data_IF_630439590961
#
_entry.id   IF_630439590961
#
_cell.length_a   1.000
_cell.length_b   1.000
_cell.length_c   1.000
_cell.angle_alpha   90.00
_cell.angle_beta   90.00
_cell.angle_gamma   90.00
#
_symmetry.space_group_name_H-M   'P 1'
#
loop_
_entity.id
_entity.type
_entity.pdbx_description
1 polymer ?
#
# COMPACT_ATOMS: atom_id res chain seq x y z
N UNK A 1 6.30 -24.31 18.15
CA UNK A 1 7.65 -24.34 18.56
C UNK A 1 8.77 -24.32 17.24
N UNK A 2 9.60 -23.24 17.10
CA UNK A 2 10.29 -23.79 16.08
C UNK A 2 11.59 -24.51 16.66
N UNK A 3 11.68 -26.23 16.00
CA UNK A 3 13.02 -26.50 16.73
C UNK A 3 14.19 -25.27 16.14
N UNK A 4 15.20 -25.15 16.53
CA UNK A 4 16.32 -24.47 16.04
C UNK A 4 17.24 -26.16 16.08
N UNK A 5 17.40 -25.94 14.62
CA UNK A 5 18.64 -27.30 14.29
C UNK A 5 20.00 -27.03 14.99
N UNK A 6 20.26 -25.93 15.64
CA UNK A 6 21.33 -26.32 16.61
C UNK A 6 21.20 -26.50 18.17
N UNK A 7 22.11 -27.25 18.66
CA UNK A 7 22.14 -27.81 19.97
C UNK A 7 22.99 -26.26 20.82
N UNK A 8 22.78 -26.68 21.99
CA UNK A 8 23.28 -25.41 22.81
C UNK A 8 25.05 -25.78 22.94
N UNK A 9 25.55 -27.00 22.50
CA UNK A 9 27.04 -27.29 22.59
C UNK A 9 27.48 -26.69 20.90
N UNK A 10 27.06 -26.72 20.42
CA UNK A 10 26.96 -26.38 18.70
C UNK A 10 27.06 -24.83 18.88
N UNK A 11 25.91 -24.07 19.44
CA UNK A 11 25.75 -22.59 19.51
C UNK A 11 27.11 -22.26 20.66
N UNK A 12 27.42 -22.99 21.30
CA UNK A 12 28.67 -22.48 21.82
C UNK A 12 30.01 -22.72 20.82
N UNK A 13 30.29 -23.64 20.48
CA UNK A 13 31.57 -23.90 19.59
C UNK A 13 31.06 -22.42 18.46
N UNK A 14 30.09 -22.36 18.15
CA UNK A 14 29.87 -21.00 16.85
C UNK A 14 29.52 -20.20 17.27
N UNK A 15 29.74 -19.31 18.38
CA UNK A 15 29.26 -18.24 19.13
C UNK A 15 29.71 -16.95 18.53
N UNK A 16 31.32 -17.03 18.15
CA UNK A 16 32.02 -15.75 17.69
C UNK A 16 31.22 -15.55 16.08
N UNK A 17 30.96 -16.84 15.27
CA UNK A 17 30.52 -16.96 14.23
C UNK A 17 29.14 -16.73 14.13
N UNK A 18 28.12 -17.16 14.79
CA UNK A 18 26.82 -16.49 15.01
C UNK A 18 27.06 -14.95 15.20
N UNK A 19 27.73 -14.68 16.00
CA UNK A 19 27.55 -13.08 16.49
C UNK A 19 27.93 -12.00 15.57
N UNK A 20 29.25 -12.33 14.45
CA UNK A 20 29.43 -11.99 13.20
C UNK A 20 28.41 -11.97 12.58
N UNK A 21 27.99 -13.03 12.46
CA UNK A 21 27.06 -13.24 11.30
C UNK A 21 25.80 -12.11 11.46
N UNK A 22 25.40 -12.00 13.30
CA UNK A 22 24.05 -10.99 13.61
C UNK A 22 24.86 -9.59 13.29
N UNK A 23 25.61 -9.21 13.30
CA UNK A 23 26.01 -7.91 13.28
C UNK A 23 26.04 -7.78 11.67
N UNK A 24 26.31 -8.86 10.90
CA UNK A 24 26.39 -8.37 9.62
C UNK A 24 24.67 -8.07 8.93
N UNK A 25 23.94 -9.30 9.64
CA UNK A 25 22.77 -8.98 8.95
C UNK A 25 21.80 -7.98 9.94
N UNK A 26 22.17 -7.34 11.00
CA UNK A 26 21.86 -6.13 11.34
C UNK A 26 22.34 -5.08 10.65
N UNK A 27 23.14 -4.66 9.91
CA UNK A 27 23.79 -3.95 9.20
C UNK A 27 22.98 -4.26 7.68
N UNK A 28 22.95 -4.80 7.05
CA UNK A 28 22.26 -4.97 6.31
C UNK A 28 20.58 -4.82 6.04
N UNK A 29 20.16 -5.35 7.13
CA UNK A 29 18.47 -5.21 7.91
C UNK A 29 18.51 -3.48 7.74
N UNK A 30 19.32 -2.49 8.44
CA UNK A 30 19.44 -1.29 8.63
C UNK A 30 19.31 -0.74 7.11
N UNK A 31 20.11 -0.98 6.27
CA UNK A 31 20.42 -0.56 4.71
C UNK A 31 18.68 -0.42 3.75
N UNK A 32 18.55 -1.71 4.45
CA UNK A 32 17.34 -2.08 3.39
C UNK A 32 16.28 -1.41 3.95
N UNK A 33 15.50 -1.22 4.68
CA UNK A 33 14.87 -0.31 5.66
C UNK A 33 14.94 1.20 5.33
N UNK A 34 16.44 1.63 5.03
CA UNK A 34 16.45 2.79 4.73
C UNK A 34 16.39 3.14 3.65
N UNK A 35 16.27 2.14 2.48
CA UNK A 35 16.07 2.17 0.98
C UNK A 35 14.33 2.08 1.30
N UNK A 36 13.54 1.49 1.60
CA UNK A 36 12.50 1.74 1.82
C UNK A 36 11.71 2.77 2.54
N UNK A 37 12.47 4.12 3.34
CA UNK A 37 12.07 4.70 3.89
C UNK A 37 11.12 5.75 2.72
N UNK A 38 9.94 6.05 3.12
CA UNK A 38 9.32 6.85 2.09
C UNK A 38 9.95 8.48 1.54
N UNK A 39 9.84 8.46 0.28
CA UNK A 39 9.92 9.53 0.06
C UNK A 39 9.63 10.76 0.57
N UNK A 40 9.74 11.56 1.56
CA UNK A 40 9.09 12.65 2.14
C UNK A 40 8.91 13.71 0.69
N UNK A 41 8.14 13.69 0.12
CA UNK A 41 7.77 14.81 -0.60
C UNK A 41 7.41 14.19 -2.33
N UNK A 42 6.00 13.79 -2.34
CA UNK A 42 5.21 14.06 -4.10
C UNK A 42 4.40 14.16 -3.15
N UNK A 43 3.64 15.39 -4.55
CA UNK A 43 2.35 15.30 -3.93
C UNK A 43 1.70 14.07 -4.37
N UNK A 44 0.48 14.14 -3.47
CA UNK A 44 -0.30 12.77 -3.41
C UNK A 44 -1.08 12.78 -4.59
N UNK A 45 -0.51 12.07 -5.73
CA UNK A 45 -0.61 11.58 -7.18
C UNK A 45 -1.89 10.04 -7.09
N UNK A 46 -3.14 10.90 -7.04
CA UNK A 46 -4.28 9.53 -7.37
C UNK A 46 -3.99 8.53 -6.92
N UNK A 47 -4.58 7.66 -6.02
CA UNK A 47 -4.82 6.14 -5.48
C UNK A 47 -5.36 5.77 -7.04
N UNK A 48 -5.13 4.77 -7.47
CA UNK A 48 -5.51 3.65 -8.66
C UNK A 48 -5.97 2.80 -8.16
N UNK A 49 -6.69 1.65 -8.71
CA UNK A 49 -7.76 0.60 -8.12
C UNK A 49 -6.71 -0.50 -8.75
N UNK A 50 -6.74 -1.51 -7.99
CA UNK A 50 -5.93 -2.59 -8.42
C UNK A 50 -6.41 -3.94 -7.72
N UNK A 51 -6.52 -5.07 -8.71
CA UNK A 51 -7.89 -6.19 -8.80
C UNK A 51 -7.16 -7.56 -8.31
N UNK A 52 -7.23 -8.64 -7.93
CA UNK A 52 -7.10 -9.44 -7.64
C UNK A 52 -8.49 -10.73 -7.90
N UNK A 53 -8.61 -11.10 -9.03
CA UNK A 53 -9.69 -12.58 -9.94
C UNK A 53 -9.35 -13.61 -8.64
N UNK A 54 -9.40 -13.40 -7.59
CA UNK A 54 -10.37 -14.04 -6.91
C UNK A 54 -11.51 -14.42 -6.47
N UNK A 55 -12.30 -15.81 -6.32
CA UNK A 55 -13.58 -15.71 -6.11
C UNK A 55 -13.83 -15.65 -4.70
N UNK A 56 -14.36 -14.46 -3.93
CA UNK A 56 -15.36 -13.16 -5.04
C UNK A 56 -13.93 -12.19 -5.22
N UNK A 57 -14.18 -11.45 -6.26
CA UNK A 57 -13.25 -10.40 -6.35
C UNK A 57 -12.68 -9.47 -5.68
N UNK A 58 -11.32 -9.10 -5.48
CA UNK A 58 -10.94 -7.81 -4.81
C UNK A 58 -10.19 -7.18 -5.07
N UNK A 59 -10.54 -5.75 -4.53
CA UNK A 59 -10.47 -4.04 -5.11
C UNK A 59 -9.63 -3.42 -4.16
N UNK A 60 -8.84 -3.05 -4.20
CA UNK A 60 -7.83 -2.33 -3.19
C UNK A 60 -7.77 -0.55 -4.24
N UNK A 61 -7.40 0.14 -3.48
CA UNK A 61 -7.25 1.52 -3.68
C UNK A 61 -5.96 1.37 -3.28
N UNK A 62 -4.47 1.85 -3.93
CA UNK A 62 -3.17 2.10 -3.41
C UNK A 62 -3.03 3.50 -4.18
N UNK A 63 -1.66 3.55 -3.72
CA UNK A 63 -1.07 5.04 -4.22
C UNK A 63 0.08 4.25 -5.44
N UNK A 64 0.85 5.33 -6.15
CA UNK A 64 1.49 4.77 -7.41
C UNK A 64 3.01 4.54 -6.28
N UNK A 65 3.07 5.22 -5.44
CA UNK A 65 4.43 4.70 -4.78
C UNK A 65 4.31 3.40 -4.16
N UNK A 66 2.95 2.95 -3.53
CA UNK A 66 3.40 1.73 -2.66
C UNK A 66 3.29 0.64 -3.97
N UNK A 67 2.98 0.70 -5.31
CA UNK A 67 2.85 -0.69 -5.61
C UNK A 67 3.95 -0.32 -6.51
N UNK A 68 5.06 0.36 -6.50
CA UNK A 68 6.23 0.50 -7.02
C UNK A 68 6.91 0.07 -6.26
N UNK A 69 6.84 -0.52 -4.78
CA UNK A 69 8.00 -1.08 -3.75
C UNK A 69 8.00 -2.76 -3.47
N UNK A 70 7.11 -3.37 -4.35
CA UNK A 70 7.30 -4.64 -4.88
C UNK A 70 5.83 -5.20 -5.43
N UNK A 71 5.80 -6.88 -5.23
CA UNK A 71 4.53 -6.91 -5.57
C UNK A 71 3.67 -7.09 -4.83
N UNK A 72 2.46 -6.55 -4.57
CA UNK A 72 1.32 -6.53 -4.01
C UNK A 72 0.43 -8.41 -4.14
N UNK A 73 0.73 -9.31 -3.10
CA UNK A 73 -0.14 -10.05 -2.94
C UNK A 73 -1.50 -10.26 -2.32
N UNK A 74 -2.60 -11.04 -2.83
CA UNK A 74 -3.77 -10.95 -1.88
C UNK A 74 -3.34 -12.19 -0.91
N UNK A 75 -3.80 -11.70 0.34
CA UNK A 75 -3.83 -12.65 0.78
C UNK A 75 -4.86 -13.96 1.67
N UNK A 76 -5.69 -13.95 0.94
CA UNK A 76 -6.22 -15.59 0.17
C UNK A 76 -5.65 -16.66 -0.77
N UNK A 77 -5.83 -15.98 -1.90
CA UNK A 77 -5.03 -16.77 -3.04
C UNK A 77 -3.86 -16.63 -3.24
N UNK A 78 -2.98 -15.44 -2.53
CA UNK A 78 -1.65 -15.73 -2.88
C UNK A 78 -0.91 -14.83 -4.13
N UNK A 79 -2.37 -15.06 -5.45
CA UNK A 79 -2.13 -14.13 -6.43
C UNK A 79 -1.56 -12.66 -5.98
N UNK A 80 -0.62 -12.43 -7.45
CA UNK A 80 -0.61 -10.90 -7.32
C UNK A 80 -1.99 -10.00 -7.76
N UNK A 81 -1.96 -8.70 -7.60
CA UNK A 81 -3.25 -7.60 -7.78
C UNK A 81 -2.05 -7.19 -9.11
N UNK A 82 -3.64 -7.06 -9.90
CA UNK A 82 -2.90 -6.03 -11.45
C UNK A 82 -3.25 -4.80 -11.18
N UNK A 83 -2.96 -4.09 -12.17
CA UNK A 83 -3.87 -2.48 -11.94
C UNK A 83 -5.01 -2.77 -12.84
N UNK A 84 -6.12 -2.03 -12.35
CA UNK A 84 -7.46 -2.06 -13.06
C UNK A 84 -7.24 -1.45 -14.25
N UNK A 85 -7.18 -1.70 -15.66
CA UNK A 85 -7.31 -1.08 -17.06
C UNK A 85 -8.28 0.41 -16.71
N UNK A 86 -8.91 0.60 -16.14
CA UNK A 86 -10.24 1.44 -15.91
C UNK A 86 -9.68 2.27 -14.91
N UNK A 87 -8.79 3.30 -15.27
CA UNK A 87 -8.64 4.46 -14.35
C UNK A 87 -9.95 5.14 -13.85
N UNK A 88 -10.35 4.78 -12.95
CA UNK A 88 -11.72 5.81 -12.05
C UNK A 88 -11.81 7.48 -12.86
N UNK A 89 -13.28 7.94 -13.36
CA UNK A 89 -13.02 9.49 -13.61
C UNK A 89 -12.65 9.97 -12.03
N UNK A 90 -11.34 11.41 -12.04
CA UNK A 90 -11.38 11.99 -11.61
C UNK A 90 -12.42 12.78 -10.58
N UNK A 91 -12.47 11.89 -9.30
CA UNK A 91 -13.67 12.53 -8.49
C UNK A 91 -13.19 14.20 -8.36
N UNK A 92 -14.00 15.25 -8.92
CA UNK A 92 -14.28 16.56 -8.40
C UNK A 92 -13.89 16.35 -7.08
N UNK A 93 -12.49 17.01 -6.89
CA UNK A 93 -12.28 18.07 -5.53
C UNK A 93 -13.34 18.49 -4.99
N UNK A 94 -14.39 18.54 -3.85
CA UNK A 94 -15.57 18.91 -3.02
C UNK A 94 -15.42 20.61 -2.88
N UNK A 95 -14.70 21.29 -3.83
CA UNK A 95 -14.60 22.31 -3.69
C UNK A 95 -15.75 23.91 -4.36
N UNK A 96 -16.89 22.91 -5.33
CA UNK A 96 -18.10 24.45 -5.74
C UNK A 96 -19.04 23.30 -6.12
N UNK A 97 -20.23 23.41 -4.91
CA UNK A 97 -21.26 23.32 -5.10
C UNK A 97 -22.21 24.05 -4.48
N UNK A 98 -21.80 25.05 -3.35
CA UNK A 98 -22.98 25.63 -2.85
C UNK A 98 -23.11 27.22 -3.35
N UNK A 99 -23.30 27.15 -4.20
CA UNK A 99 -24.09 28.43 -4.59
C UNK A 99 -25.45 28.64 -4.66
N UNK A 100 -25.83 29.17 -3.44
CA UNK A 100 -26.88 29.19 -3.12
C UNK A 100 -27.03 30.72 -3.55
N UNK A 101 -27.40 31.34 -4.80
CA UNK A 101 -27.88 32.28 -4.99
C UNK A 101 -28.64 32.91 -6.05
N UNK A 102 -29.62 33.14 -5.83
CA UNK A 102 -31.07 33.76 -6.48
C UNK A 102 -31.63 33.15 -7.59
N UNK A 103 -32.92 32.91 -7.88
CA UNK A 103 -33.44 32.77 -9.09
C UNK A 103 -34.77 32.28 -9.09
N UNK A 104 -36.04 32.77 -8.49
CA UNK A 104 -37.48 32.39 -8.34
C UNK A 104 -37.44 31.80 -10.24
N UNK A 105 -38.16 31.09 -10.99
CA UNK A 105 -39.73 31.74 -11.35
C UNK A 105 -41.13 31.89 -10.73
N UNK A 106 -41.53 33.09 -11.32
CA UNK A 106 -42.99 32.73 -10.52
C UNK A 106 -43.80 32.47 -11.14
N UNK A 107 -44.78 31.97 -10.20
CA UNK A 107 -45.85 31.28 -10.46
C UNK A 107 -46.81 32.12 -9.79
N UNK A 108 -48.05 32.22 -11.24
CA UNK A 108 -49.02 33.40 -11.13
C UNK A 108 -50.24 32.49 -11.14
N UNK A 109 -51.25 33.00 -10.67
CA UNK A 109 -52.38 32.06 -9.85
C UNK A 109 -53.75 32.81 -11.21
N UNK A 110 -54.13 31.19 -10.75
CA UNK A 110 -55.95 30.91 -11.12
C UNK A 110 -56.82 30.45 -11.15
N UNK A 111 -57.70 31.23 -11.30
CA UNK A 111 -58.92 31.61 -10.19
C UNK A 111 -59.72 30.75 -9.29
#
# INVERSE_FOLDING_TARGET
MAHCPLDDGAAALWAEVITALDAAAAVQLEASITTLAPARGGRAGTRFLVICDCAPPRRIQISPFTFSQGPLLCGLCLARFRPAETSLPRQPSGEEAWSFTDGLPAVRPTP
#
